data_IF_041374779311
#
_entry.id   IF_041374779311
#
_cell.length_a   1.000
_cell.length_b   1.000
_cell.length_c   1.000
_cell.angle_alpha   90.00
_cell.angle_beta   90.00
_cell.angle_gamma   90.00
#
_symmetry.space_group_name_H-M   'P 1'
#
loop_
_entity.id
_entity.type
_entity.pdbx_description
1 polymer ?
#
# COMPACT_ATOMS: atom_id res chain seq x y z
N UNK A 1 0.55 -0.46 -12.35
CA UNK A 1 0.62 -1.79 -11.54
C UNK A 1 -0.77 -0.68 -10.23
N UNK A 2 0.16 -0.02 -9.25
CA UNK A 2 -0.58 0.20 -8.48
C UNK A 2 -2.46 1.17 -9.22
N UNK A 3 -1.91 2.06 -9.90
CA UNK A 3 -2.77 2.68 -10.26
C UNK A 3 -4.44 1.52 -10.95
N UNK A 4 -3.72 1.04 -11.54
CA UNK A 4 -4.94 -0.59 -11.95
C UNK A 4 -4.89 -1.57 -11.31
N UNK A 5 -4.45 -1.75 -10.29
CA UNK A 5 -4.81 -2.23 -8.92
C UNK A 5 -6.35 -1.57 -8.45
N UNK A 6 -5.78 -0.45 -8.06
CA UNK A 6 -6.65 -0.16 -7.33
C UNK A 6 -7.89 0.73 -8.06
N UNK A 7 -7.92 1.14 -9.45
CA UNK A 7 -8.77 0.38 -10.29
C UNK A 7 -9.74 0.06 -10.43
N UNK A 8 -9.54 -1.49 -10.27
CA UNK A 8 -10.34 -3.28 -10.25
C UNK A 8 -10.72 -2.89 -9.12
N UNK A 9 -9.88 -2.93 -8.22
CA UNK A 9 -10.80 -3.03 -6.30
C UNK A 9 -11.59 -2.01 -6.27
N UNK A 10 -11.74 -0.43 -6.86
CA UNK A 10 -12.71 0.67 -7.04
C UNK A 10 -14.13 -0.22 -8.14
N UNK A 11 -13.66 -0.95 -9.30
CA UNK A 11 -14.54 -1.40 -9.82
C UNK A 11 -15.09 -2.86 -8.99
N UNK A 12 -14.52 -3.27 -8.48
CA UNK A 12 -15.41 -4.49 -7.55
C UNK A 12 -16.02 -4.39 -6.31
N UNK A 13 -16.25 -2.95 -6.30
CA UNK A 13 -16.67 -2.04 -5.17
C UNK A 13 -15.90 -2.14 -3.70
N UNK A 14 -14.91 -2.58 -4.18
CA UNK A 14 -13.89 -2.12 -2.63
C UNK A 14 -13.83 -0.91 -2.33
N UNK A 15 -14.69 0.02 -0.83
CA UNK A 15 -14.20 0.80 -0.75
C UNK A 15 -13.23 1.44 0.32
N UNK A 16 -11.94 0.45 0.77
CA UNK A 16 -11.33 0.40 1.42
C UNK A 16 -9.86 -0.50 1.27
N UNK A 17 -8.57 0.42 1.16
CA UNK A 17 -7.04 -0.96 0.79
C UNK A 17 -6.54 -0.52 2.29
N UNK A 18 -6.45 -1.51 2.74
CA UNK A 18 -5.45 -1.97 4.00
C UNK A 18 -3.98 -2.39 3.44
N UNK A 19 -2.87 -2.01 3.85
CA UNK A 19 -1.98 -1.86 3.53
C UNK A 19 -0.91 -1.92 5.03
N UNK A 20 0.36 -2.86 5.08
CA UNK A 20 1.36 -2.76 5.88
C UNK A 20 1.75 -1.10 5.85
N UNK A 21 2.94 -1.05 6.82
CA UNK A 21 3.99 -0.43 6.57
C UNK A 21 5.34 -1.19 6.78
N UNK A 22 6.05 -1.28 5.69
CA UNK A 22 7.19 -1.98 5.61
C UNK A 22 8.45 -1.08 6.51
N UNK A 23 8.71 -1.25 7.75
CA UNK A 23 9.16 -0.24 8.66
C UNK A 23 10.71 -0.46 8.37
N UNK A 24 11.34 -1.84 7.99
CA UNK A 24 12.90 -2.06 7.99
C UNK A 24 13.23 -1.32 6.52
N UNK A 25 12.21 -0.99 5.73
CA UNK A 25 12.88 -0.68 4.35
C UNK A 25 12.46 1.37 4.65
N UNK A 26 11.58 1.51 5.69
CA UNK A 26 11.60 2.69 5.55
C UNK A 26 12.72 3.14 6.80
N UNK A 27 13.32 2.56 7.72
CA UNK A 27 14.16 3.14 8.63
C UNK A 27 15.38 1.69 8.50
N UNK A 28 15.78 1.63 7.34
CA UNK A 28 17.00 1.03 7.35
C UNK A 28 18.21 0.71 8.59
N UNK A 29 18.58 2.12 9.08
CA UNK A 29 19.16 2.30 10.02
C UNK A 29 18.57 2.60 11.43
N UNK A 30 18.41 2.48 12.50
CA UNK A 30 17.92 3.40 13.28
C UNK A 30 17.83 5.15 13.84
N UNK A 31 17.01 5.81 13.77
CA UNK A 31 17.19 6.84 13.60
C UNK A 31 17.61 7.93 12.68
N UNK A 32 18.11 7.54 11.17
CA UNK A 32 18.53 7.99 10.16
C UNK A 32 17.15 8.75 8.96
#
# INVERSE_FOLDING_TARGET
MWPDLIQKAKHGGINVIQTYVFWNLHEPVEGK
#
